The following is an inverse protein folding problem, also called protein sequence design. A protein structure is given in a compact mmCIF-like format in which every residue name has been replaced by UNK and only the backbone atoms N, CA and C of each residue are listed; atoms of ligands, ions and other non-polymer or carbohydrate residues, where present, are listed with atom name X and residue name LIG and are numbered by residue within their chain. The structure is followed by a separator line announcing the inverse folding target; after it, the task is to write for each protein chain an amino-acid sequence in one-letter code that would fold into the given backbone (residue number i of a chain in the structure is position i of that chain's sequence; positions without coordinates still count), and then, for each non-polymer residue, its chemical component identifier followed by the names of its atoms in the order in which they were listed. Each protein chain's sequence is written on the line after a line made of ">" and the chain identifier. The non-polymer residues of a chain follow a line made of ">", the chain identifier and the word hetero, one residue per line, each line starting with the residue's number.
data_IF_864265234314
#
_entry.id   IF_864265234314
#
_cell.length_a   1.000
_cell.length_b   1.000
_cell.length_c   1.000
_cell.angle_alpha   90.00
_cell.angle_beta   90.00
_cell.angle_gamma   90.00
#
_symmetry.space_group_name_H-M   'P 1'
#
loop_
_entity.id
_entity.type
_entity.pdbx_description
1 polymer ?
#
# COMPACT_ATOMS: atom_id res chain seq x y z
N UNK A 1 9.73 -16.64 -0.77
CA UNK A 1 10.50 -15.82 -0.47
C UNK A 1 10.72 -14.98 -1.82
N UNK A 2 10.97 -15.84 -3.02
CA UNK A 2 10.95 -14.48 -4.19
C UNK A 2 9.71 -13.97 -4.42
N UNK A 3 8.52 -14.21 -3.82
CA UNK A 3 7.46 -13.47 -4.54
C UNK A 3 7.61 -11.78 -3.80
N UNK A 4 8.18 -11.82 -2.92
CA UNK A 4 7.95 -10.76 -2.06
C UNK A 4 9.56 -9.75 -1.85
N UNK A 5 10.46 -10.21 -2.94
CA UNK A 5 11.82 -9.54 -3.13
C UNK A 5 11.35 -8.99 -4.61
N UNK A 6 10.44 -10.05 -5.47
CA UNK A 6 10.04 -9.05 -6.79
C UNK A 6 9.29 -8.13 -6.64
N UNK A 7 7.96 -8.42 -6.09
CA UNK A 7 7.50 -7.04 -5.07
C UNK A 7 7.64 -6.03 -5.08
N UNK A 8 9.07 -6.00 -3.64
CA UNK A 8 9.76 -4.83 -3.70
C UNK A 8 10.21 -4.36 -4.52
N UNK A 9 11.20 -5.28 -5.59
CA UNK A 9 11.77 -4.37 -6.54
C UNK A 9 10.59 -3.34 -7.90
N UNK A 10 9.63 -4.26 -8.17
CA UNK A 10 8.71 -3.11 -8.58
C UNK A 10 8.11 -2.09 -7.98
N UNK A 11 7.75 -1.99 -6.81
CA UNK A 11 7.40 -1.17 -5.60
C UNK A 11 8.33 -0.18 -5.85
N UNK A 12 9.87 -0.30 -5.53
CA UNK A 12 10.92 0.95 -5.52
C UNK A 12 11.22 1.24 -6.89
N UNK A 13 10.79 0.24 -7.66
CA UNK A 13 11.25 1.56 -9.49
C UNK A 13 10.02 2.21 -10.29
N UNK A 14 8.60 2.14 -8.94
CA UNK A 14 7.46 3.06 -9.13
C UNK A 14 6.61 2.19 -10.10
N UNK A 15 6.67 1.39 -10.73
CA UNK A 15 5.95 0.47 -10.97
C UNK A 15 4.62 -0.35 -10.41
N UNK A 16 4.13 0.39 -9.71
CA UNK A 16 2.82 -0.06 -8.75
C UNK A 16 2.12 -0.80 -9.58
N UNK A 17 1.55 -0.49 -11.10
CA UNK A 17 0.70 -1.85 -12.00
C UNK A 17 0.99 -3.00 -12.00
N UNK A 18 3.19 -3.35 -12.28
CA UNK A 18 3.00 -4.78 -12.23
C UNK A 18 3.23 -4.97 -10.34
N UNK A 19 3.75 -4.37 -9.69
CA UNK A 19 3.72 -4.61 -8.29
C UNK A 19 2.15 -5.54 -7.98
N UNK A 20 1.33 -4.78 -8.66
CA UNK A 20 -0.31 -4.93 -8.14
C UNK A 20 -0.76 -6.50 -8.80
N UNK A 21 -0.17 -6.56 -10.03
CA UNK A 21 -0.47 -7.80 -11.18
C UNK A 21 0.46 -9.22 -10.30
N UNK A 22 1.50 -8.40 -9.86
CA UNK A 22 2.80 -9.57 -9.13
C UNK A 22 1.48 -9.82 -7.79
N UNK A 23 0.99 -9.21 -6.74
CA UNK A 23 0.68 -9.70 -6.04
C UNK A 23 -0.97 -10.42 -5.82
N UNK A 24 -1.53 -10.16 -6.97
CA UNK A 24 -2.89 -11.28 -7.40
C UNK A 24 -2.32 -12.28 -7.95
N UNK A 25 -1.51 -12.55 -8.73
CA UNK A 25 -0.82 -13.84 -9.04
C UNK A 25 -0.34 -14.90 -8.26
N UNK A 26 0.01 -14.11 -6.46
CA UNK A 26 0.86 -14.74 -5.42
C UNK A 26 -0.74 -16.05 -5.04
N UNK A 27 0.03 -16.95 -4.75
CA UNK A 27 -0.79 -18.25 -4.46
C UNK A 27 -1.31 -18.24 -2.96
N UNK A 28 0.02 -17.64 -2.37
CA UNK A 28 -0.48 -17.63 -0.77
C UNK A 28 0.42 -16.17 -0.50
N UNK A 29 -0.78 -15.04 -0.12
CA UNK A 29 -0.24 -13.77 0.78
C UNK A 29 -0.20 -13.45 2.03
N UNK A 30 0.56 -13.03 2.81
CA UNK A 30 1.20 -12.88 4.08
C UNK A 30 1.20 -11.46 4.27
N UNK A 31 1.31 -11.22 5.75
CA UNK A 31 1.76 -9.99 6.15
C UNK A 31 2.93 -9.04 4.90
N UNK A 32 3.99 -9.51 4.72
CA UNK A 32 5.17 -9.06 3.84
C UNK A 32 4.92 -8.35 2.77
N UNK A 33 3.81 -9.72 2.25
CA UNK A 33 3.50 -9.12 0.90
C UNK A 33 2.56 -8.29 0.55
N UNK A 34 1.31 -8.05 1.26
CA UNK A 34 0.55 -7.22 2.09
C UNK A 34 1.32 -5.54 2.35
N UNK A 35 2.34 -5.78 3.02
CA UNK A 35 3.21 -4.38 3.21
C UNK A 35 4.06 -4.21 2.32
N UNK A 36 4.23 -4.72 1.15
CA UNK A 36 4.91 -4.82 0.13
C UNK A 36 4.52 -3.72 -0.79
N UNK A 37 2.93 -4.40 -0.81
CA UNK A 37 1.96 -3.63 -1.69
C UNK A 37 1.57 -2.23 -1.38
N UNK A 38 1.47 -2.21 -0.04
CA UNK A 38 0.97 -0.87 0.69
C UNK A 38 2.27 -0.01 0.35
N UNK A 39 3.32 -0.32 1.01
CA UNK A 39 4.37 0.33 0.65
C UNK A 39 4.87 0.94 -0.47
N UNK A 40 4.36 0.06 -1.43
CA UNK A 40 4.71 0.42 -2.94
C UNK A 40 3.79 1.89 -3.55
N UNK A 41 2.22 1.63 -2.83
CA UNK A 41 1.42 2.64 -3.23
C UNK A 41 1.63 4.08 -2.65
N UNK A 42 2.13 3.64 -0.79
CA UNK A 42 2.92 4.61 -0.53
C UNK A 42 3.91 5.55 -1.11
N UNK A 43 5.06 4.72 -1.21
CA UNK A 43 6.39 5.37 -2.07
C UNK A 43 5.95 6.14 -3.27
N UNK A 44 4.72 5.79 -4.16
CA UNK A 44 4.59 6.29 -5.32
C UNK A 44 3.40 7.36 -5.09
N UNK A 45 3.01 7.76 -3.86
CA UNK A 45 2.20 9.13 -3.60
C UNK A 45 0.25 9.02 -3.75
N UNK A 46 0.51 7.38 -4.18
CA UNK A 46 -1.08 6.94 -4.39
C UNK A 46 -1.96 6.30 -2.74
N UNK A 47 -2.10 7.45 -1.71
CA UNK A 47 -2.89 7.39 -0.53
C UNK A 47 -4.16 6.49 -1.15
N UNK A 48 -5.03 6.57 -1.45
CA UNK A 48 -6.73 6.76 -1.64
C UNK A 48 -6.11 4.68 -2.11
N UNK A 49 -5.37 4.54 -2.55
CA UNK A 49 -4.84 2.75 -2.82
C UNK A 49 -4.47 2.60 -1.29
N UNK A 50 -3.16 3.06 -1.16
CA UNK A 50 -3.18 2.50 0.62
C UNK A 50 -4.40 2.28 1.36
N UNK A 51 -5.47 2.94 1.44
CA UNK A 51 -6.38 2.60 1.96
C UNK A 51 -7.35 1.51 1.64
N UNK A 52 -7.31 1.75 0.32
CA UNK A 52 -8.22 0.61 -0.05
C UNK A 52 -7.12 -0.82 -0.13
N UNK A 53 -5.99 -0.79 -0.29
CA UNK A 53 -5.25 -1.80 0.01
C UNK A 53 -5.66 -2.46 1.69
N UNK A 54 -4.99 -1.86 1.98
CA UNK A 54 -5.18 -1.73 3.70
C UNK A 54 -7.25 -2.25 4.06
N UNK A 55 -7.73 -1.51 3.49
CA UNK A 55 -9.19 -2.64 3.75
C UNK A 55 -9.82 -3.88 2.85
N UNK A 56 -8.96 -3.78 1.65
CA UNK A 56 -9.09 -5.20 1.47
C UNK A 56 -8.73 -5.76 2.13
N UNK A 57 -7.38 -5.61 2.62
CA UNK A 57 -6.87 -6.72 3.96
C UNK A 57 -7.63 -6.89 4.98
N UNK A 58 -8.13 -6.23 5.67
CA UNK A 58 -9.39 -6.43 6.69
C UNK A 58 -10.31 -6.95 6.37
N UNK A 59 -10.65 -7.04 4.87
CA UNK A 59 -12.24 -7.82 4.69
C UNK A 59 -12.02 -9.20 4.50
N UNK A 60 -10.72 -9.35 3.79
CA UNK A 60 -10.07 -11.08 3.40
C UNK A 60 -9.88 -11.48 5.45
N UNK A 61 -9.46 -11.25 5.85
CA UNK A 61 -8.97 -11.54 7.17
C UNK A 61 -8.17 -12.42 7.29
N UNK A 62 -7.48 -12.81 6.52
CA UNK A 62 -6.65 -13.99 6.88
C UNK A 62 -5.66 -13.57 7.17
N UNK A 63 -4.97 -12.19 7.08
CA UNK A 63 -3.74 -12.07 7.45
C UNK A 63 -4.34 -10.96 8.56
N UNK A 64 -3.61 -10.62 9.65
CA UNK A 64 -3.66 -9.48 10.36
C UNK A 64 -2.81 -8.58 10.32
N UNK A 65 -2.99 -6.98 9.80
CA UNK A 65 -2.28 -5.97 9.85
C UNK A 65 -1.32 -5.84 11.70
N UNK A 66 -0.23 -5.56 10.70
CA UNK A 66 1.17 -5.28 11.57
C UNK A 66 1.12 -3.28 12.33
N UNK A 67 2.25 -3.37 13.24
CA UNK A 67 2.53 -1.98 13.18
C UNK A 67 3.23 -1.60 11.69
N UNK A 68 3.95 -1.75 11.08
CA UNK A 68 4.44 -1.32 9.66
C UNK A 68 3.47 -1.36 8.93
N UNK A 69 1.83 -2.10 8.74
CA UNK A 69 0.98 -1.54 8.38
C UNK A 69 0.23 -0.62 8.54
N UNK A 70 0.07 -0.46 9.82
CA UNK A 70 -0.64 0.85 10.38
C UNK A 70 0.11 1.95 10.32
N UNK A 71 1.22 2.41 10.77
CA UNK A 71 2.16 3.34 10.33
C UNK A 71 2.42 3.84 9.07
N UNK A 72 1.97 2.91 8.17
CA UNK A 72 1.70 3.01 6.49
C UNK A 72 0.84 3.66 6.12
N UNK A 73 -0.26 3.07 6.95
CA UNK A 73 -2.13 3.44 6.70
C UNK A 73 -2.40 5.06 7.63
N UNK A 74 -1.76 5.20 8.74
CA UNK A 74 -2.05 6.70 9.07
C UNK A 74 -0.96 7.51 8.43
N UNK A 75 -0.03 7.06 7.99
CA UNK A 75 0.81 8.55 6.99
C UNK A 75 -0.03 9.02 6.24
N UNK A 76 -0.61 7.66 5.47
CA UNK A 76 -1.37 7.97 3.79
C UNK A 76 -2.66 8.64 4.51
N UNK A 77 -3.11 8.61 5.68
CA UNK A 77 -4.39 9.69 5.97
C UNK A 77 -3.83 10.68 6.62
N UNK A 78 -2.77 11.26 7.24
CA UNK A 78 -2.71 12.57 7.43
C UNK A 78 -2.10 13.16 6.42
N UNK A 79 -1.65 12.25 5.14
CA UNK A 79 -1.28 13.14 3.64
C UNK A 79 -2.67 13.70 2.87
N UNK A 80 -3.15 13.07 2.88
CA UNK A 80 -5.06 12.84 2.18
C UNK A 80 -5.36 14.06 2.96
N UNK A 81 -5.91 14.26 4.31
CA UNK A 81 -6.00 15.53 5.16
C UNK A 81 -5.28 16.46 4.45
N UNK A 82 -4.20 16.38 4.45
CA UNK A 82 -2.87 17.86 4.32
C UNK A 82 -3.35 18.11 2.97
N UNK A 83 -3.66 17.49 2.09
CA UNK A 83 -3.82 17.96 0.17
C UNK A 83 -5.33 18.52 0.82
N UNK A 84 -6.13 17.94 0.89
CA UNK A 84 -7.53 18.48 0.86
C UNK A 84 -7.72 19.69 1.81
N UNK A 85 -7.00 20.05 3.15
CA UNK A 85 -6.94 21.51 3.57
C UNK A 85 -6.06 22.53 2.61
N UNK A 86 -4.99 21.88 1.91
CA UNK A 86 -4.50 22.71 0.76
C UNK A 86 -5.13 23.17 -0.20
N UNK A 87 -6.00 22.62 -0.64
CA UNK A 87 -7.10 23.04 -1.81
C UNK A 87 -8.03 24.25 -1.37
N UNK A 88 -8.11 24.30 -0.17
CA UNK A 88 -8.72 25.38 0.62
C UNK A 88 -8.01 26.68 0.27
N UNK A 89 -6.55 26.75 0.78
CA UNK A 89 -5.84 27.46 0.42
C UNK A 89 -5.48 28.31 -1.01
N UNK A 90 -5.71 27.51 -1.82
CA UNK A 90 -4.85 27.71 -3.17
C UNK A 90 -5.88 28.53 -3.69
N UNK A 91 -6.36 29.72 -3.58
CA UNK A 91 -7.57 30.57 -4.12
C UNK A 91 -6.92 30.95 -5.37
#
# INVERSE_FOLDING_TARGET
>A
MSWNTMLNGYANNGDVEACEQLFEEMPERNVFSWNGLIGGYAHNERFFEVLRCFKRMLIDGLVVPNDATLVTVLSACARLGALDLGKWVHV
#
